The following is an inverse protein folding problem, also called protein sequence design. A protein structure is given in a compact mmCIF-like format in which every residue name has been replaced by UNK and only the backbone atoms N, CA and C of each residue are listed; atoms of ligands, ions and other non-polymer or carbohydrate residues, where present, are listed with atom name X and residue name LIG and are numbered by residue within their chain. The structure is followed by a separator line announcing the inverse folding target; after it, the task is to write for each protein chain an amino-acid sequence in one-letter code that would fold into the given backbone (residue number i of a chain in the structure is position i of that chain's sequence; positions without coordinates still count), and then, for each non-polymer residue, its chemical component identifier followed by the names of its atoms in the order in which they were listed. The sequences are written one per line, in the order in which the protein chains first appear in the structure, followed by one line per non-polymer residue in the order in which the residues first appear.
data_IF_999603893064
#
_entry.id   IF_999603893064
#
_cell.length_a   1.000
_cell.length_b   1.000
_cell.length_c   1.000
_cell.angle_alpha   90.00
_cell.angle_beta   90.00
_cell.angle_gamma   90.00
#
_symmetry.space_group_name_H-M   'P 1'
#
loop_
_entity.id
_entity.type
_entity.pdbx_description
1 polymer ?
#
# COMPACT_ATOMS: atom_id res chain seq x y z
N UNK A 1 -21.41 -32.07 30.02
CA UNK A 1 -20.93 -31.90 29.22
C UNK A 1 -21.73 -30.63 27.96
N UNK A 2 -22.53 -29.91 28.76
CA UNK A 2 -22.39 -28.55 27.89
C UNK A 2 -21.52 -27.55 28.43
N UNK A 3 -20.58 -27.31 29.64
CA UNK A 3 -19.82 -26.55 30.05
C UNK A 3 -18.41 -26.66 29.30
N UNK A 4 -18.01 -27.92 28.39
CA UNK A 4 -16.95 -28.25 27.61
C UNK A 4 -16.91 -27.83 26.30
N UNK A 5 -18.47 -27.83 25.77
CA UNK A 5 -18.81 -27.18 24.43
C UNK A 5 -18.50 -25.83 24.57
N UNK A 6 -19.05 -24.80 25.45
CA UNK A 6 -19.21 -23.24 25.71
C UNK A 6 -17.67 -22.73 25.98
N UNK A 7 -16.70 -24.12 26.55
CA UNK A 7 -14.96 -23.63 26.60
C UNK A 7 -14.92 -23.47 24.98
N UNK A 8 -14.88 -24.30 24.37
CA UNK A 8 -14.70 -24.88 22.62
C UNK A 8 -14.97 -23.66 21.51
N UNK A 9 -16.39 -23.11 21.86
CA UNK A 9 -16.66 -22.38 21.34
C UNK A 9 -16.04 -20.91 21.31
N UNK A 10 -15.84 -20.03 22.57
CA UNK A 10 -15.23 -19.26 23.01
C UNK A 10 -13.74 -19.36 22.29
N UNK A 11 -13.00 -20.25 22.63
CA UNK A 11 -11.71 -20.13 21.77
C UNK A 11 -11.19 -19.89 20.02
N UNK A 12 -12.66 -20.65 19.48
CA UNK A 12 -12.80 -20.44 18.38
C UNK A 12 -13.12 -19.43 17.81
N UNK A 13 -14.36 -18.69 19.05
CA UNK A 13 -14.12 -16.86 18.49
C UNK A 13 -13.40 -16.08 18.61
N UNK A 14 -12.16 -16.16 19.71
CA UNK A 14 -11.16 -15.97 19.96
C UNK A 14 -10.04 -15.64 19.21
N UNK A 15 -9.51 -16.72 18.76
CA UNK A 15 -8.35 -16.76 17.47
C UNK A 15 -9.07 -16.13 16.32
N UNK A 16 -10.42 -15.96 16.00
CA UNK A 16 -10.30 -15.20 14.60
C UNK A 16 -10.84 -14.18 14.65
N UNK A 17 -10.94 -13.64 16.11
CA UNK A 17 -10.95 -11.81 16.09
C UNK A 17 -9.60 -11.60 15.74
N UNK A 18 -8.21 -12.28 16.64
CA UNK A 18 -7.16 -11.98 16.29
C UNK A 18 -6.74 -11.86 14.82
N UNK A 19 -6.99 -12.71 14.32
CA UNK A 19 -6.62 -12.89 12.96
C UNK A 19 -7.10 -11.71 12.11
N UNK A 20 -8.55 -10.99 12.04
CA UNK A 20 -8.86 -10.16 11.80
C UNK A 20 -8.53 -9.15 11.87
N UNK A 21 -8.01 -8.52 13.23
CA UNK A 21 -7.26 -7.18 13.71
C UNK A 21 -6.77 -7.05 13.05
N UNK A 22 -5.63 -8.38 12.31
CA UNK A 22 -4.20 -7.98 12.45
C UNK A 22 -3.89 -7.58 10.65
N UNK A 23 -5.17 -8.38 9.92
CA UNK A 23 -5.75 -8.21 8.67
C UNK A 23 -6.18 -6.42 8.67
N UNK A 24 -6.74 -5.69 9.02
CA UNK A 24 -7.24 -4.66 9.47
C UNK A 24 -6.15 -3.54 9.61
N UNK A 25 -4.92 -3.93 10.68
CA UNK A 25 -3.91 -3.20 10.79
C UNK A 25 -3.35 -2.94 9.83
N UNK A 26 -2.89 -3.71 8.55
CA UNK A 26 -2.52 -3.99 7.16
C UNK A 26 -3.08 -2.80 6.53
N UNK A 27 -4.10 -3.74 6.46
CA UNK A 27 -5.04 -2.71 5.32
C UNK A 27 -4.67 -1.62 5.80
N UNK A 28 -5.12 -0.98 6.84
CA UNK A 28 -5.00 0.55 7.29
C UNK A 28 -3.91 1.15 7.33
N UNK A 29 -2.36 0.47 7.61
CA UNK A 29 -1.00 0.74 7.06
C UNK A 29 -0.42 0.68 5.25
N UNK A 30 -1.18 -0.39 4.67
CA UNK A 30 -1.45 0.01 3.17
C UNK A 30 -2.10 1.55 2.68
N UNK A 31 -2.59 1.51 3.39
CA UNK A 31 -3.80 2.79 2.88
C UNK A 31 -3.06 4.19 3.02
N UNK A 32 -2.73 4.26 4.18
CA UNK A 32 -1.66 5.14 4.69
C UNK A 32 -0.43 5.67 4.00
N UNK A 33 0.16 4.36 3.94
CA UNK A 33 1.26 4.53 2.78
C UNK A 33 1.04 4.77 0.97
N UNK A 34 -0.10 4.46 0.89
CA UNK A 34 -0.62 4.40 -0.33
C UNK A 34 -0.85 6.09 -0.76
N UNK A 35 -1.55 6.38 0.23
CA UNK A 35 -2.04 8.05 0.46
C UNK A 35 -0.99 8.97 0.22
N UNK A 36 0.11 8.76 0.85
CA UNK A 36 1.00 9.43 1.08
C UNK A 36 1.93 9.71 -0.33
N UNK A 37 2.36 8.70 -0.66
CA UNK A 37 3.04 8.40 -1.56
C UNK A 37 2.53 8.70 -3.03
N UNK A 38 1.19 8.51 -3.74
CA UNK A 38 0.33 9.42 -4.15
C UNK A 38 -0.21 10.82 -4.21
N UNK A 39 0.36 11.60 -2.73
CA UNK A 39 0.28 12.85 -2.98
C UNK A 39 1.71 13.34 -3.48
N UNK A 40 2.31 12.49 -3.16
CA UNK A 40 4.30 12.95 -3.28
C UNK A 40 4.30 13.00 -4.78
N UNK A 41 3.80 11.99 -5.39
CA UNK A 41 4.17 11.76 -6.62
C UNK A 41 3.51 12.93 -7.51
N UNK A 42 2.09 12.43 -7.15
CA UNK A 42 0.98 13.60 -8.47
C UNK A 42 1.57 14.93 -8.25
N UNK A 43 1.86 14.84 -6.84
CA UNK A 43 2.46 16.66 -6.70
C UNK A 43 3.95 17.03 -7.80
N UNK A 44 4.26 16.23 -7.34
CA UNK A 44 5.98 15.70 -7.96
C UNK A 44 5.52 16.66 -9.49
N UNK A 45 4.73 15.85 -10.11
CA UNK A 45 3.98 15.23 -11.88
C UNK A 45 3.70 16.92 -11.92
N UNK A 46 2.86 17.21 -11.19
CA UNK A 46 2.02 18.82 -11.39
C UNK A 46 3.49 19.92 -11.72
N UNK A 47 4.56 19.68 -10.93
CA UNK A 47 5.87 20.99 -11.04
C UNK A 47 6.16 20.23 -11.70
N UNK A 48 6.27 19.54 -12.58
CA UNK A 48 6.57 19.23 -14.00
C UNK A 48 7.60 18.48 -14.05
N UNK A 49 8.31 17.39 -12.99
CA UNK A 49 8.47 16.30 -12.55
C UNK A 49 8.74 15.60 -13.89
N UNK A 50 9.44 14.52 -14.45
CA UNK A 50 9.22 13.26 -15.08
C UNK A 50 9.21 12.35 -14.24
N UNK A 51 8.04 11.13 -14.77
CA UNK A 51 8.14 9.84 -14.33
C UNK A 51 8.96 9.46 -13.30
N UNK A 52 10.16 9.06 -14.07
CA UNK A 52 11.06 8.75 -13.26
C UNK A 52 11.52 9.36 -11.83
N UNK A 53 11.87 10.97 -12.11
CA UNK A 53 11.99 11.80 -11.20
C UNK A 53 11.14 11.79 -10.15
N UNK A 54 10.11 12.24 -10.39
CA UNK A 54 8.46 11.88 -9.22
C UNK A 54 8.61 10.13 -8.50
N UNK A 55 8.89 9.54 -9.44
CA UNK A 55 8.53 8.14 -8.70
C UNK A 55 10.05 8.10 -7.34
N UNK A 56 11.20 8.05 -8.13
CA UNK A 56 12.55 8.11 -7.35
C UNK A 56 12.46 8.86 -5.76
N UNK A 57 11.77 10.35 -5.77
CA UNK A 57 11.36 11.22 -4.82
C UNK A 57 10.77 11.07 -4.42
N UNK A 58 9.14 10.29 -4.59
CA UNK A 58 8.36 10.14 -3.85
C UNK A 58 8.91 8.11 -2.98
N UNK A 59 8.94 7.11 -3.43
CA UNK A 59 10.27 6.28 -2.49
C UNK A 59 10.37 6.70 -1.51
N UNK A 60 11.27 7.82 -2.01
CA UNK A 60 12.39 7.94 -0.64
C UNK A 60 11.70 8.72 0.43
N UNK A 61 11.13 9.98 0.19
CA UNK A 61 10.37 10.29 0.65
C UNK A 61 9.40 9.68 1.95
N UNK A 62 8.69 8.71 1.33
CA UNK A 62 8.34 7.75 1.94
C UNK A 62 8.60 6.90 2.67
N UNK A 63 9.72 6.33 2.59
CA UNK A 63 10.86 5.53 3.08
C UNK A 63 10.68 6.35 4.16
N UNK A 64 11.42 7.66 4.42
CA UNK A 64 11.56 8.42 5.44
C UNK A 64 10.47 8.31 6.29
N UNK A 65 9.38 8.68 6.02
CA UNK A 65 7.69 8.90 7.07
C UNK A 65 7.74 7.41 7.54
N UNK A 66 7.94 6.25 7.06
CA UNK A 66 7.52 4.87 7.68
C UNK A 66 8.54 3.63 7.59
N UNK A 67 9.39 3.88 7.77
CA UNK A 67 10.63 2.72 7.82
C UNK A 67 10.52 2.41 8.90
N UNK A 68 10.25 3.37 10.27
CA UNK A 68 10.31 3.00 11.81
C UNK A 68 8.54 2.94 12.42
N UNK A 69 7.55 2.83 11.37
CA UNK A 69 5.88 2.34 11.45
C UNK A 69 5.99 1.06 11.94
N UNK A 70 5.06 0.44 12.80
CA UNK A 70 4.85 -0.54 13.54
C UNK A 70 4.29 -1.35 11.87
N UNK A 71 4.67 -2.51 11.54
CA UNK A 71 4.32 -3.60 10.80
C UNK A 71 4.34 -3.55 9.42
N UNK A 72 5.48 -2.16 9.42
CA UNK A 72 6.31 -1.88 7.82
C UNK A 72 6.86 -2.90 7.06
N UNK A 73 7.70 -4.06 8.04
CA UNK A 73 8.72 -4.67 8.01
C UNK A 73 8.44 -5.72 7.68
N UNK A 74 6.20 -5.94 7.68
CA UNK A 74 6.09 -6.63 7.40
C UNK A 74 4.95 -7.07 6.01
N UNK A 75 4.72 -5.79 5.58
CA UNK A 75 3.46 -4.93 4.75
C UNK A 75 3.49 -6.12 3.55
N UNK A 76 2.71 -6.09 2.80
CA UNK A 76 2.57 -7.11 1.79
C UNK A 76 2.90 -5.77 0.48
N UNK A 77 3.74 -6.12 0.07
CA UNK A 77 4.82 -5.63 -0.94
C UNK A 77 3.96 -4.96 -2.36
N UNK A 78 3.36 -6.39 -2.67
CA UNK A 78 2.28 -6.79 -3.77
C UNK A 78 0.99 -5.97 -3.80
N UNK A 79 0.42 -5.59 -2.58
CA UNK A 79 -0.93 -5.14 -1.99
C UNK A 79 -0.48 -3.77 -1.90
N UNK A 80 0.61 -3.40 -1.67
CA UNK A 80 0.66 -1.87 -1.42
C UNK A 80 1.18 -1.56 -2.91
N UNK A 81 2.02 -2.31 -3.84
CA UNK A 81 2.30 -1.63 -5.20
C UNK A 81 0.41 -1.36 -5.86
N UNK A 82 0.04 -2.43 -5.53
CA UNK A 82 -0.98 -2.40 -6.28
C UNK A 82 -2.73 -1.24 -6.21
N UNK A 83 -2.21 -0.92 -4.42
CA UNK A 83 -3.22 -0.03 -3.86
C UNK A 83 -2.44 1.46 -4.38
N UNK A 84 -1.19 1.72 -4.43
CA UNK A 84 -0.92 3.08 -4.82
C UNK A 84 -0.83 2.73 -6.49
N UNK A 85 -1.14 1.82 -7.30
CA UNK A 85 -0.79 2.25 -8.60
C UNK A 85 -2.60 2.58 -8.74
N UNK A 86 -3.14 2.14 -8.18
CA UNK A 86 -4.74 2.33 -8.58
C UNK A 86 -5.01 3.90 -7.92
N UNK A 87 -4.61 4.82 -6.90
CA UNK A 87 -4.53 5.63 -6.28
C UNK A 87 -3.81 7.10 -7.22
N UNK A 88 -2.67 6.58 -7.39
CA UNK A 88 -1.97 7.30 -8.91
C UNK A 88 -2.54 7.86 -9.89
N UNK A 89 -2.93 6.53 -10.97
CA UNK A 89 -3.82 6.38 -12.16
C UNK A 89 -5.21 7.43 -11.79
N UNK A 90 -6.03 6.90 -10.85
CA UNK A 90 -7.42 7.65 -10.51
C UNK A 90 -7.39 9.36 -9.90
N UNK A 91 -6.07 9.49 -9.99
CA UNK A 91 -5.41 10.53 -9.21
C UNK A 91 -4.94 11.61 -10.19
N UNK A 92 -3.88 11.20 -11.20
CA UNK A 92 -3.07 11.74 -11.89
C UNK A 92 -1.94 10.81 -12.85
N UNK A 93 -3.46 10.01 -13.43
CA UNK A 93 -2.92 8.95 -14.33
C UNK A 93 -2.69 9.46 -15.97
N UNK A 94 -3.85 10.58 -16.15
CA UNK A 94 -3.98 11.75 -17.40
C UNK A 94 -2.47 12.28 -17.84
N UNK A 95 -1.74 13.28 -16.67
CA UNK A 95 -0.45 13.48 -17.21
C UNK A 95 0.47 12.67 -17.60
N UNK A 96 0.83 11.27 -16.55
CA UNK A 96 1.73 10.34 -17.08
C UNK A 96 0.99 9.19 -17.92
N UNK A 97 -0.31 9.68 -18.96
CA UNK A 97 -0.70 8.57 -20.01
C UNK A 97 -0.80 7.65 -19.62
N UNK A 98 -1.04 7.01 -18.56
CA UNK A 98 -1.89 5.80 -17.73
C UNK A 98 -3.40 5.90 -17.66
N UNK A 99 -3.65 4.71 -17.58
CA UNK A 99 -5.16 4.58 -17.73
C UNK A 99 -5.86 2.98 -17.62
N UNK A 100 -6.83 3.26 -17.34
CA UNK A 100 -7.70 2.11 -16.36
C UNK A 100 -6.55 0.68 -16.01
N UNK A 101 -7.19 -0.47 -16.18
CA UNK A 101 -6.85 -1.62 -15.91
C UNK A 101 -4.83 -2.12 -16.19
N UNK A 102 -5.19 -1.78 -17.27
CA UNK A 102 -3.45 -1.59 -18.10
C UNK A 102 -2.38 -0.73 -17.51
N UNK A 103 -2.90 0.47 -17.51
CA UNK A 103 -2.12 1.60 -16.29
C UNK A 103 -1.96 1.11 -15.47
N UNK A 104 -2.72 0.71 -14.52
CA UNK A 104 -2.90 0.19 -13.21
C UNK A 104 -1.46 -1.03 -13.57
N UNK A 105 -1.55 -2.14 -13.70
CA UNK A 105 -0.57 -3.27 -14.20
C UNK A 105 0.63 -2.81 -14.62
N UNK A 106 0.69 -1.29 -15.10
CA UNK A 106 2.28 -0.81 -16.06
C UNK A 106 2.98 -0.25 -14.69
N UNK A 107 2.20 0.85 -14.13
CA UNK A 107 2.49 1.40 -12.97
C UNK A 107 2.84 0.48 -11.76
N UNK A 108 2.41 -0.38 -11.25
CA UNK A 108 2.63 -1.33 -10.67
C UNK A 108 3.62 -2.04 -10.32
N UNK A 109 4.08 -2.31 -11.57
CA UNK A 109 5.23 -3.51 -12.07
C UNK A 109 6.46 -2.46 -11.92
N UNK A 110 6.08 -1.02 -12.30
CA UNK A 110 7.13 0.09 -12.23
C UNK A 110 8.06 0.59 -11.04
N UNK A 111 6.50 0.26 -10.08
CA UNK A 111 6.93 0.84 -8.57
C UNK A 111 7.80 -0.26 -7.74
N UNK A 112 7.32 -1.77 -8.07
CA UNK A 112 7.85 -2.97 -7.85
C UNK A 112 9.28 -2.83 -8.39
N UNK A 113 10.00 -2.95 -9.23
CA UNK A 113 11.01 -2.60 -9.98
C UNK A 113 11.51 -1.78 -9.06
N UNK A 114 11.54 -0.09 -9.17
CA UNK A 114 12.08 0.98 -8.59
C UNK A 114 12.46 0.71 -6.93
N UNK A 115 11.75 -0.31 -6.26
CA UNK A 115 11.63 -0.10 -4.56
C UNK A 115 12.24 -1.13 -4.34
N UNK A 116 12.77 -2.32 -5.44
CA UNK A 116 13.64 -3.05 -5.16
C UNK A 116 15.15 -2.54 -5.15
N UNK A 117 14.74 -1.87 -5.98
CA UNK A 117 16.93 -1.23 -6.29
C UNK A 117 17.14 -0.37 -5.35
N UNK A 118 16.48 -0.08 -4.29
CA UNK A 118 16.81 0.81 -2.99
C UNK A 118 16.59 -0.32 -2.23
#
# INVERSE_FOLDING_TARGET
FSLVFIVYSTSIIFHTQILYASEADQSVLIKKVSQSYTKKFCNSIGFGLSKESAMNFSIEENKQVFKKRKGMNNINRELLAEEIAISVIEKCGYPINLSGEKGINEFKNYYLTKDIDK
#
